data_IF_288787356346
#
_entry.id   IF_288787356346
#
_cell.length_a   1.000
_cell.length_b   1.000
_cell.length_c   1.000
_cell.angle_alpha   90.00
_cell.angle_beta   90.00
_cell.angle_gamma   90.00
#
_symmetry.space_group_name_H-M   'P 1'
#
loop_
_entity.id
_entity.type
_entity.pdbx_description
1 polymer ?
#
# COMPACT_ATOMS: atom_id res chain seq x y z
N UNK A 1 1.26 38.40 -35.32
CA UNK A 1 1.97 38.27 -34.09
C UNK A 1 1.03 37.50 -33.13
N UNK A 2 1.00 36.52 -33.31
CA UNK A 2 0.55 35.20 -32.99
C UNK A 2 0.99 34.51 -31.31
N UNK A 3 -0.26 35.45 -30.26
CA UNK A 3 0.35 34.42 -28.96
C UNK A 3 -0.46 32.72 -28.94
N UNK A 4 1.13 32.46 -29.20
CA UNK A 4 0.53 31.02 -28.44
C UNK A 4 0.10 30.65 -26.98
N UNK A 5 -1.18 30.58 -26.59
CA UNK A 5 -1.67 30.50 -25.50
C UNK A 5 -1.70 28.53 -25.09
N UNK A 6 -0.84 28.46 -24.11
CA UNK A 6 -0.72 26.89 -23.84
C UNK A 6 -1.95 26.46 -23.32
N UNK A 7 -2.85 25.65 -24.19
CA UNK A 7 -4.18 24.58 -23.36
C UNK A 7 -3.70 24.36 -22.33
N UNK A 8 -4.41 24.79 -21.03
CA UNK A 8 -3.66 23.96 -19.37
C UNK A 8 -4.91 22.78 -19.30
N UNK A 9 -5.83 22.51 -19.87
CA UNK A 9 -7.01 21.46 -20.10
C UNK A 9 -6.66 19.99 -19.75
N UNK A 10 -5.48 20.03 -19.23
CA UNK A 10 -5.52 18.13 -19.07
C UNK A 10 -5.07 17.49 -17.76
N UNK A 11 -4.82 18.35 -16.55
CA UNK A 11 -4.31 17.74 -15.22
C UNK A 11 -5.48 17.78 -14.06
N UNK A 12 -6.51 17.09 -14.48
CA UNK A 12 -7.38 16.92 -13.41
C UNK A 12 -7.85 15.67 -13.37
N UNK A 13 -5.86 14.90 -13.82
CA UNK A 13 -6.12 13.58 -12.98
C UNK A 13 -6.19 13.41 -11.15
N UNK A 14 -6.96 13.50 -10.97
CA UNK A 14 -7.13 12.98 -9.50
C UNK A 14 -6.73 11.85 -9.44
N UNK A 15 -5.44 11.75 -9.62
CA UNK A 15 -4.22 10.87 -9.06
C UNK A 15 -4.41 11.58 -7.58
N UNK A 16 -5.00 10.91 -6.82
CA UNK A 16 -4.48 11.30 -5.17
C UNK A 16 -3.19 10.69 -5.15
N UNK A 17 -2.18 11.60 -5.89
CA UNK A 17 -0.59 11.61 -5.46
C UNK A 17 -0.82 11.02 -3.40
N UNK A 18 -0.29 9.98 -3.39
CA UNK A 18 -0.11 9.46 -2.55
C UNK A 18 1.46 10.39 -2.08
N UNK A 19 0.87 11.52 -1.36
CA UNK A 19 2.34 12.73 -0.94
C UNK A 19 3.64 12.34 -1.09
N UNK A 20 4.14 12.31 -2.23
CA UNK A 20 5.66 11.51 -2.31
C UNK A 20 6.73 11.97 -1.84
N UNK A 21 6.74 13.11 -0.99
CA UNK A 21 8.24 13.53 -0.17
C UNK A 21 8.66 12.93 0.60
N UNK A 22 7.77 11.94 1.07
CA UNK A 22 8.11 11.29 2.48
C UNK A 22 8.50 9.32 2.50
N UNK A 23 8.15 8.77 1.00
CA UNK A 23 8.13 7.42 0.92
C UNK A 23 9.48 7.07 0.78
N UNK A 24 9.90 6.08 1.83
CA UNK A 24 11.26 5.39 1.74
C UNK A 24 11.04 4.31 1.43
N UNK A 25 11.84 3.85 0.21
CA UNK A 25 12.22 2.59 -0.56
C UNK A 25 12.48 0.96 1.00
N UNK A 26 11.91 0.21 0.57
CA UNK A 26 12.20 -1.05 2.16
C UNK A 26 12.20 -2.54 0.54
N UNK A 27 13.73 -2.75 0.66
CA UNK A 27 13.77 -4.23 0.00
C UNK A 27 13.63 -5.10 1.16
N UNK A 28 12.48 -6.53 0.47
CA UNK A 28 12.64 -7.44 1.87
C UNK A 28 12.97 -8.71 0.45
N UNK A 29 13.39 -9.53 0.58
CA UNK A 29 13.62 -10.73 0.64
C UNK A 29 12.47 -11.69 -0.04
N UNK A 30 11.55 -11.74 -1.41
CA UNK A 30 10.56 -12.55 -1.12
C UNK A 30 10.51 -13.56 -2.41
N UNK A 31 10.76 -15.08 -1.25
CA UNK A 31 11.09 -16.34 -2.47
C UNK A 31 12.14 -16.18 -2.98
N UNK A 32 13.93 -15.52 -2.75
CA UNK A 32 14.56 -15.67 -3.60
C UNK A 32 14.77 -14.65 -4.51
N UNK A 33 13.75 -13.48 -4.32
CA UNK A 33 13.81 -12.30 -5.38
C UNK A 33 13.56 -11.20 -4.51
N UNK A 34 14.42 -10.35 -4.32
CA UNK A 34 13.84 -8.98 -4.26
C UNK A 34 12.75 -7.73 -4.55
N UNK A 35 12.16 -7.90 -3.48
CA UNK A 35 10.55 -6.94 -3.70
C UNK A 35 10.71 -5.73 -2.96
N UNK A 36 10.70 -4.43 -3.38
CA UNK A 36 10.54 -3.40 -3.41
C UNK A 36 9.37 -2.70 -3.09
N UNK A 37 9.01 -2.25 -1.93
CA UNK A 37 7.79 -1.76 -0.90
C UNK A 37 8.53 -0.19 -0.77
N UNK A 38 7.50 0.67 -0.81
CA UNK A 38 7.57 2.30 -0.80
C UNK A 38 6.68 2.02 0.69
N UNK A 39 7.15 2.81 2.05
CA UNK A 39 6.90 2.57 3.41
C UNK A 39 6.41 4.16 3.24
N UNK A 40 5.57 5.17 3.91
CA UNK A 40 4.87 6.19 4.30
C UNK A 40 5.25 6.06 5.49
N UNK A 41 5.89 6.95 6.53
CA UNK A 41 6.33 7.34 8.10
C UNK A 41 4.97 7.26 8.85
N UNK A 42 4.25 7.76 8.76
CA UNK A 42 2.65 7.65 9.29
C UNK A 42 1.69 6.55 8.96
N UNK A 43 1.75 6.03 7.55
CA UNK A 43 0.54 5.10 6.86
C UNK A 43 1.30 4.09 6.67
N UNK A 44 2.49 3.89 6.70
CA UNK A 44 3.22 2.06 6.62
C UNK A 44 2.91 1.95 5.13
N UNK A 45 3.57 0.84 4.45
CA UNK A 45 3.21 0.09 3.42
C UNK A 45 2.87 0.43 2.33
N UNK A 46 2.78 0.70 1.39
CA UNK A 46 2.15 1.05 -0.18
C UNK A 46 1.77 -0.11 -0.73
N UNK A 47 0.51 -0.88 -1.34
CA UNK A 47 0.31 -1.77 -1.74
C UNK A 47 -0.66 -1.37 -3.02
N UNK A 48 -0.02 -2.30 -4.37
CA UNK A 48 -0.09 -2.18 -5.91
C UNK A 48 -1.85 -2.49 -5.74
N UNK A 49 -3.18 -2.16 -6.28
CA UNK A 49 -4.46 -2.29 -6.73
C UNK A 49 -4.50 -2.54 -8.47
N UNK A 50 -5.01 -3.46 -8.53
CA UNK A 50 -5.42 -4.13 -10.00
C UNK A 50 -5.90 -3.25 -11.07
N UNK A 51 -6.67 -1.81 -10.41
CA UNK A 51 -7.08 -1.07 -11.81
C UNK A 51 -5.31 -0.07 -11.78
N UNK A 52 -4.50 -0.39 -11.33
CA UNK A 52 -3.27 0.20 -11.63
C UNK A 52 -3.21 1.59 -10.75
N UNK A 53 -3.79 1.54 -9.27
CA UNK A 53 -3.86 2.63 -8.59
C UNK A 53 -2.67 1.63 -7.17
N UNK A 54 -2.85 2.71 -6.00
CA UNK A 54 -2.05 2.22 -5.40
C UNK A 54 -2.57 2.53 -3.84
N UNK A 55 -2.83 2.02 -2.91
CA UNK A 55 -3.58 2.57 -1.36
C UNK A 55 -2.05 1.96 -0.18
N UNK A 56 -2.79 2.46 0.75
CA UNK A 56 -1.77 1.86 2.26
C UNK A 56 -2.49 0.65 2.35
N UNK A 57 -1.47 -0.48 3.04
CA UNK A 57 -1.74 -1.50 3.75
C UNK A 57 -1.92 -1.29 5.26
N UNK A 58 -3.03 -1.30 5.68
CA UNK A 58 -3.99 -1.37 7.19
C UNK A 58 -3.50 -2.56 7.79
N UNK A 59 -2.79 -2.10 8.67
CA UNK A 59 -2.85 -3.23 10.32
C UNK A 59 -4.54 -3.96 10.80
N UNK A 60 -4.51 -5.02 9.80
CA UNK A 60 -6.48 -5.66 10.41
C UNK A 60 -6.20 -7.07 11.79
N UNK A 61 -6.26 -6.37 12.71
CA UNK A 61 -6.34 -7.37 13.59
C UNK A 61 -7.02 -8.48 13.58
N UNK A 62 -7.29 -9.46 12.95
CA UNK A 62 -9.21 -9.99 13.25
C UNK A 62 -10.08 -10.70 12.21
N UNK A 63 -9.14 -11.30 10.98
CA UNK A 63 -9.25 -12.35 10.18
C UNK A 63 -9.42 -13.56 10.82
N UNK A 64 -10.34 -13.45 11.92
CA UNK A 64 -11.03 -14.98 11.69
C UNK A 64 -12.38 -15.07 11.00
N UNK A 65 -11.21 -16.41 10.41
CA UNK A 65 -13.13 -17.19 9.15
C UNK A 65 -13.88 -16.69 9.69
N UNK A 66 -15.07 -16.05 8.88
CA UNK A 66 -16.34 -16.06 9.59
C UNK A 66 -17.21 -17.31 9.90
N UNK A 67 -16.82 -18.48 10.35
CA UNK A 67 -17.83 -19.53 10.84
C UNK A 67 -18.57 -18.78 11.30
N UNK A 68 -20.33 -19.21 10.43
CA UNK A 68 -21.63 -18.45 11.20
C UNK A 68 -21.25 -18.73 12.80
N UNK A 69 -21.59 -18.02 13.66
CA UNK A 69 -21.95 -18.28 15.07
C UNK A 69 -20.48 -17.82 15.96
N UNK A 70 -19.46 -17.21 15.40
CA UNK A 70 -18.28 -16.54 16.58
C UNK A 70 -18.75 -15.60 16.59
N UNK A 71 -18.76 -14.84 17.75
CA UNK A 71 -18.93 -13.11 17.91
C UNK A 71 -17.78 -12.39 17.32
N UNK A 72 -17.65 -11.82 16.54
CA UNK A 72 -16.63 -10.92 16.00
C UNK A 72 -15.67 -10.31 17.11
N UNK A 73 -14.37 -11.02 17.36
CA UNK A 73 -13.88 -9.93 18.10
C UNK A 73 -13.23 -8.33 16.92
N UNK A 74 -13.74 -7.02 18.00
CA UNK A 74 -13.03 -6.34 17.82
C UNK A 74 -11.94 -6.17 16.99
N UNK A 75 -12.41 -5.54 15.19
CA UNK A 75 -11.30 -5.41 14.53
C UNK A 75 -10.48 -4.15 15.24
N UNK A 76 -9.41 -4.41 15.92
CA UNK A 76 -8.54 -3.35 16.09
C UNK A 76 -7.62 -2.97 15.23
N UNK A 77 -8.08 -1.72 14.60
CA UNK A 77 -7.09 -1.20 13.82
C UNK A 77 -5.96 -0.23 14.43
N UNK A 78 -5.15 -0.66 14.52
CA UNK A 78 -3.50 0.17 14.90
C UNK A 78 -3.40 0.62 13.87
N UNK A 79 -3.01 2.10 14.26
CA UNK A 79 -2.11 3.04 12.90
C UNK A 79 -0.68 2.71 12.83
N UNK A 80 -0.21 3.18 12.00
CA UNK A 80 0.91 2.57 11.82
C UNK A 80 1.87 2.77 12.58
N UNK A 81 1.94 3.76 13.50
CA UNK A 81 3.00 4.78 14.43
C UNK A 81 2.39 3.59 15.87
N UNK A 82 1.44 2.97 16.03
CA UNK A 82 0.95 2.02 17.28
C UNK A 82 1.37 0.57 17.07
N UNK A 83 2.01 0.44 16.03
CA UNK A 83 3.04 -0.85 15.55
C UNK A 83 3.95 -1.56 16.69
N UNK A 84 4.46 -2.78 16.79
CA UNK A 84 5.83 -3.00 17.31
C UNK A 84 6.60 -2.78 16.22
N UNK A 85 7.71 -3.49 16.34
CA UNK A 85 8.59 -3.59 15.10
C UNK A 85 8.16 -4.56 14.59
N UNK A 86 7.80 -5.90 14.91
CA UNK A 86 7.61 -6.74 14.35
C UNK A 86 6.56 -6.99 13.49
N UNK A 87 5.68 -6.23 14.16
CA UNK A 87 4.01 -5.91 13.69
C UNK A 87 4.07 -5.54 12.22
N UNK A 88 5.12 -4.24 12.27
CA UNK A 88 5.25 -3.35 11.24
C UNK A 88 6.15 -4.23 9.75
N UNK A 89 7.18 -4.97 10.64
CA UNK A 89 8.21 -5.57 9.81
C UNK A 89 6.90 -6.47 8.98
N UNK A 90 5.96 -7.48 9.86
CA UNK A 90 5.03 -8.09 9.25
C UNK A 90 4.22 -7.44 8.22
N UNK A 91 4.30 -6.20 8.30
CA UNK A 91 2.82 -5.50 7.39
C UNK A 91 3.89 -5.34 6.41
N UNK A 92 5.20 -5.22 5.74
CA UNK A 92 6.00 -4.52 5.07
C UNK A 92 6.10 -5.79 4.45
N UNK A 93 6.29 -6.85 4.29
CA UNK A 93 6.66 -8.54 3.75
C UNK A 93 5.00 -8.83 3.23
N UNK A 94 3.84 -8.64 4.01
CA UNK A 94 2.41 -8.54 3.58
C UNK A 94 2.39 -8.01 2.09
N UNK A 95 3.10 -6.06 2.24
CA UNK A 95 2.75 -5.62 1.34
C UNK A 95 3.80 -6.25 0.16
N UNK A 96 5.22 -6.54 -0.24
CA UNK A 96 5.85 -7.08 -0.54
C UNK A 96 5.45 -8.44 -1.28
N UNK A 97 5.00 -9.28 -0.65
CA UNK A 97 3.87 -10.48 -0.80
C UNK A 97 2.51 -10.58 -2.07
N UNK A 98 2.06 -9.08 -1.25
CA UNK A 98 1.16 -8.65 -2.41
C UNK A 98 1.07 -8.06 -4.05
N UNK A 99 2.58 -7.11 -3.41
CA UNK A 99 2.76 -6.38 -4.92
C UNK A 99 3.64 -7.57 -6.06
N UNK A 100 4.09 -8.81 -5.34
CA UNK A 100 4.89 -9.54 -6.08
C UNK A 100 3.81 -10.42 -6.89
N UNK A 101 2.63 -10.75 -6.06
CA UNK A 101 1.45 -11.63 -6.55
C UNK A 101 0.60 -11.03 -7.59
N UNK A 102 0.42 -9.60 -7.50
CA UNK A 102 -0.21 -8.40 -8.67
C UNK A 102 0.60 -8.64 -9.94
N UNK A 103 1.82 -8.82 -9.93
CA UNK A 103 3.04 -8.41 -10.76
C UNK A 103 2.88 -9.68 -11.62
N UNK A 104 3.11 -10.82 -11.04
CA UNK A 104 2.92 -12.22 -11.81
C UNK A 104 1.73 -12.49 -12.59
N UNK A 105 0.55 -11.96 -12.12
CA UNK A 105 -0.60 -12.00 -12.47
C UNK A 105 -0.61 -11.10 -13.85
N UNK A 106 0.08 -9.99 -14.12
CA UNK A 106 0.21 -8.89 -15.05
C UNK A 106 1.79 -8.85 -15.99
N UNK A 107 2.22 -9.96 -15.69
CA UNK A 107 3.44 -10.19 -16.45
C UNK A 107 3.30 -11.35 -17.95
#
# INVERSE_FOLDING_TARGET
MSEDQPDVSSQLLVMKMVNSEHLTPVTVDYNGKDETVMVHPEHGPVINRSDGGTEFLRHYLGRTIQSPGRMSCPKLNKNWNDLTVTESEVLVCLAAKMNAKLRERFS
#
